data_IF_906927925708
#
_entry.id   IF_906927925708
#
_cell.length_a   1.000
_cell.length_b   1.000
_cell.length_c   1.000
_cell.angle_alpha   90.00
_cell.angle_beta   90.00
_cell.angle_gamma   90.00
#
_symmetry.space_group_name_H-M   'P 1'
#
loop_
_entity.id
_entity.type
_entity.pdbx_description
1 polymer ?
#
# COMPACT_ATOMS: atom_id res chain seq x y z
N UNK A 1 -7.38 -3.91 13.86
CA UNK A 1 -7.17 -4.57 12.71
C UNK A 1 -6.95 -3.65 11.58
N UNK A 2 -8.73 -2.88 11.45
CA UNK A 2 -8.07 -2.47 9.83
C UNK A 2 -7.46 -1.34 9.68
N UNK A 3 -7.82 -0.44 10.89
CA UNK A 3 -6.87 0.93 11.28
C UNK A 3 -5.46 0.80 11.33
N UNK A 4 -5.30 -0.89 11.92
CA UNK A 4 -3.60 -1.00 12.30
C UNK A 4 -2.98 -1.70 10.06
N UNK A 5 -3.95 -2.12 9.75
CA UNK A 5 -3.43 -2.03 8.31
C UNK A 5 -3.08 -0.99 7.21
N UNK A 6 -3.91 -0.01 7.41
CA UNK A 6 -4.46 1.23 6.95
C UNK A 6 -3.33 2.39 7.37
N UNK A 7 -3.00 2.35 8.81
CA UNK A 7 -1.67 2.51 9.31
C UNK A 7 -0.18 1.96 8.30
N UNK A 8 -0.11 0.56 7.96
CA UNK A 8 0.94 0.01 7.39
C UNK A 8 0.91 0.64 5.95
N UNK A 9 -0.64 0.64 5.13
CA UNK A 9 -0.14 1.34 4.06
C UNK A 9 0.54 3.22 4.30
N UNK A 10 0.15 3.82 5.35
CA UNK A 10 0.76 5.16 5.24
C UNK A 10 2.40 5.05 5.13
N UNK A 11 2.68 3.99 6.08
CA UNK A 11 4.27 3.62 6.43
C UNK A 11 5.21 3.23 5.01
N UNK A 12 4.47 2.57 4.45
CA UNK A 12 4.69 2.26 3.00
C UNK A 12 4.47 3.20 2.01
N UNK A 13 3.84 4.25 2.01
CA UNK A 13 3.85 5.31 1.03
C UNK A 13 4.54 6.41 1.72
N UNK A 14 5.14 6.62 2.95
CA UNK A 14 6.39 7.02 3.46
C UNK A 14 8.02 6.09 2.70
N UNK A 15 8.10 5.19 2.93
CA UNK A 15 9.18 4.58 2.94
C UNK A 15 9.27 4.78 1.50
N UNK A 16 8.55 4.57 0.36
CA UNK A 16 8.01 4.76 -0.79
C UNK A 16 8.79 5.91 -1.52
N UNK A 17 8.32 6.91 -0.69
CA UNK A 17 8.86 8.53 -1.17
C UNK A 17 10.38 8.43 -0.18
N UNK A 18 10.57 7.57 0.32
CA UNK A 18 11.98 7.97 0.79
C UNK A 18 13.14 7.47 0.31
N UNK A 19 12.85 6.57 -0.49
CA UNK A 19 13.31 5.74 -1.45
C UNK A 19 13.45 6.32 -2.90
N UNK A 20 12.25 6.97 -3.55
CA UNK A 20 12.20 7.57 -4.75
C UNK A 20 13.08 8.67 -4.62
N UNK A 21 12.71 9.41 -3.18
CA UNK A 21 13.94 10.65 -3.16
C UNK A 21 15.18 10.32 -2.77
N UNK A 22 15.63 9.15 -2.16
CA UNK A 22 17.48 8.61 -2.15
C UNK A 22 17.44 8.09 -3.52
N UNK A 23 16.89 7.61 -4.72
CA UNK A 23 17.10 7.56 -6.02
C UNK A 23 17.28 8.29 -6.47
N UNK A 24 16.45 9.73 -6.38
CA UNK A 24 16.02 10.12 -7.38
C UNK A 24 14.79 10.18 -8.41
N UNK A 25 14.46 9.09 -8.58
CA UNK A 25 13.41 9.02 -9.45
C UNK A 25 12.47 8.44 -9.24
N UNK A 26 11.04 9.18 -9.41
CA UNK A 26 9.96 9.01 -8.93
C UNK A 26 8.84 7.88 -9.88
N UNK A 27 9.49 8.05 -10.91
CA UNK A 27 8.56 7.33 -12.20
C UNK A 27 8.93 6.08 -11.91
N UNK A 28 7.56 4.80 -11.51
CA UNK A 28 7.87 4.20 -11.67
C UNK A 28 8.16 3.17 -13.04
N UNK A 29 7.89 3.73 -14.41
CA UNK A 29 8.23 3.16 -15.79
C UNK A 29 9.39 3.61 -15.85
N UNK A 30 10.53 3.98 -15.31
CA UNK A 30 11.59 4.30 -15.38
C UNK A 30 12.52 2.87 -15.20
N UNK A 31 13.49 2.30 -16.15
CA UNK A 31 14.27 1.38 -15.79
C UNK A 31 15.20 1.24 -14.42
N UNK A 32 15.73 3.03 -13.79
CA UNK A 32 16.32 3.26 -13.00
C UNK A 32 15.36 3.16 -11.69
N UNK A 33 14.21 2.84 -11.85
CA UNK A 33 12.91 3.41 -10.63
C UNK A 33 13.73 2.04 -9.62
N UNK A 34 13.68 2.80 -8.39
CA UNK A 34 14.66 1.38 -7.00
C UNK A 34 13.40 0.37 -7.18
N UNK A 35 14.23 -0.76 -7.00
CA UNK A 35 13.75 -2.25 -6.77
C UNK A 35 12.51 -2.55 -5.44
N UNK A 36 13.54 -1.55 -4.38
CA UNK A 36 13.60 -1.67 -3.12
C UNK A 36 11.74 -0.24 -3.40
N UNK A 37 11.27 0.22 -3.51
CA UNK A 37 10.06 1.29 -3.86
C UNK A 37 9.24 0.37 -4.71
N UNK A 38 9.62 -0.42 -5.76
CA UNK A 38 8.53 -1.52 -6.76
C UNK A 38 8.25 -2.52 -5.65
N UNK A 39 8.84 -3.00 -4.99
CA UNK A 39 8.64 -3.66 -4.08
C UNK A 39 7.60 -3.23 -2.86
N UNK A 40 7.83 -2.39 -2.41
CA UNK A 40 7.05 -1.58 -1.34
C UNK A 40 5.76 -1.12 -2.05
N UNK A 41 5.72 -0.44 -3.07
CA UNK A 41 4.33 -0.51 -3.99
C UNK A 41 3.29 -1.43 -3.99
N UNK A 42 4.01 -2.83 -4.62
CA UNK A 42 3.37 -3.81 -4.82
C UNK A 42 2.75 -4.92 -3.35
N UNK A 43 3.77 -4.22 -2.34
CA UNK A 43 3.11 -4.99 -0.98
C UNK A 43 2.27 -3.87 -0.62
N UNK A 44 2.00 -2.63 -1.34
CA UNK A 44 1.49 -1.90 -0.29
C UNK A 44 -0.40 -1.48 -1.33
N UNK A 45 0.02 -2.00 -2.22
CA UNK A 45 -1.63 -2.42 -3.23
C UNK A 45 -2.00 -3.63 -2.68
N UNK A 46 -1.44 -5.17 -2.79
CA UNK A 46 -1.56 -6.13 -1.92
C UNK A 46 -2.49 -5.56 -0.51
N UNK A 47 -1.48 -4.88 0.20
CA UNK A 47 -2.46 -4.23 1.45
C UNK A 47 -4.09 -3.82 1.34
N UNK A 48 -4.31 -2.82 0.18
CA UNK A 48 -5.25 -1.81 -0.24
C UNK A 48 -6.27 -2.72 -0.67
N UNK A 49 -5.98 -3.87 -1.20
CA UNK A 49 -6.89 -4.79 -2.02
C UNK A 49 -7.44 -6.07 -0.59
N UNK A 50 -6.52 -6.16 0.29
CA UNK A 50 -6.83 -6.38 1.51
C UNK A 50 -7.72 -6.30 2.61
N UNK A 51 -7.66 -4.76 2.65
CA UNK A 51 -8.21 -3.79 3.39
C UNK A 51 -9.87 -3.82 2.76
N UNK A 52 -9.92 -3.59 1.27
CA UNK A 52 -10.96 -3.09 1.06
C UNK A 52 -12.43 -4.53 1.01
N UNK A 53 -11.71 -6.27 0.79
CA UNK A 53 -12.01 -6.80 0.50
C UNK A 53 -12.74 -7.22 2.14
N UNK A 54 -12.11 -6.88 3.66
CA UNK A 54 -12.31 -7.19 4.34
C UNK A 54 -13.42 -5.90 4.83
N UNK A 55 -13.17 -5.44 4.35
CA UNK A 55 -14.58 -3.74 4.47
C UNK A 55 -15.57 -4.10 3.58
N UNK A 56 -15.84 -4.61 2.66
CA UNK A 56 -17.01 -5.37 2.13
C UNK A 56 -17.73 -6.41 3.00
N UNK A 57 -16.68 -7.20 3.55
CA UNK A 57 -17.36 -8.58 4.32
C UNK A 57 -17.44 -8.05 5.96
N UNK A 58 -17.09 -7.07 5.84
CA UNK A 58 -17.79 -6.42 7.33
C UNK A 58 -19.20 -5.49 7.17
N UNK A 59 -19.11 -4.59 6.12
CA UNK A 59 -20.38 -4.32 5.64
C UNK A 59 -21.44 -5.17 5.11
N UNK A 60 -21.07 -6.04 4.49
CA UNK A 60 -22.43 -7.60 4.22
C UNK A 60 -22.60 -7.85 6.22
N UNK A 61 -21.98 -8.82 6.30
CA UNK A 61 -22.05 -8.58 8.17
C UNK A 61 -23.27 -8.01 8.61
N UNK A 62 -22.89 -6.86 8.42
CA UNK A 62 -23.57 -5.84 9.38
C UNK A 62 -24.61 -5.54 9.02
N UNK A 63 -25.11 -5.61 7.96
CA UNK A 63 -26.40 -5.67 6.47
C UNK A 63 -27.01 -6.64 7.06
N UNK A 64 -26.96 -7.50 7.62
CA UNK A 64 -27.61 -8.81 7.87
C UNK A 64 -27.72 -9.21 9.06
N UNK A 65 -27.21 -8.14 9.79
CA UNK A 65 -27.30 -8.43 11.58
C UNK A 65 -28.53 -6.99 11.87
#
# INVERSE_FOLDING_TARGET
>A
MLKDLQRSVRILDCDIATEEASGGVSNAADPRYPLLARTLSTRRDNLKSTIRALSDRLGQLTATA
#
